data_IF_438426625221
#
_entry.id   IF_438426625221
#
_cell.length_a   1.000
_cell.length_b   1.000
_cell.length_c   1.000
_cell.angle_alpha   90.00
_cell.angle_beta   90.00
_cell.angle_gamma   90.00
#
_symmetry.space_group_name_H-M   'P 1'
#
loop_
_entity.id
_entity.type
_entity.pdbx_description
1 polymer ?
#
# COMPACT_ATOMS: atom_id res chain seq x y z
N UNK A 1 -23.67 -1.78 -13.53
CA UNK A 1 -22.49 -1.84 -13.19
C UNK A 1 -22.11 -3.03 -12.79
N UNK A 2 -21.78 -3.92 -13.89
CA UNK A 2 -20.90 -5.90 -13.45
C UNK A 2 -20.50 -5.59 -12.27
N UNK A 3 -20.88 -6.87 -11.76
CA UNK A 3 -19.94 -7.53 -10.32
C UNK A 3 -18.58 -7.18 -10.84
N UNK A 4 -18.27 -6.29 -9.89
CA UNK A 4 -16.58 -5.79 -9.87
C UNK A 4 -16.25 -7.33 -8.75
N UNK A 5 -16.32 -8.10 -8.92
CA UNK A 5 -15.99 -9.31 -7.90
C UNK A 5 -14.80 -9.15 -7.26
N UNK A 6 -15.43 -9.27 -5.98
CA UNK A 6 -14.93 -9.28 -4.55
C UNK A 6 -13.08 -9.61 -4.70
N UNK A 7 -12.72 -10.65 -5.15
CA UNK A 7 -11.33 -10.85 -6.11
C UNK A 7 -10.24 -9.87 -6.55
N UNK A 8 -11.32 -8.68 -7.96
CA UNK A 8 -10.73 -7.97 -8.47
C UNK A 8 -10.34 -6.55 -7.84
N UNK A 9 -11.16 -6.25 -6.19
CA UNK A 9 -10.91 -5.24 -5.50
C UNK A 9 -9.55 -5.90 -4.36
N UNK A 10 -9.46 -6.98 -4.53
CA UNK A 10 -8.23 -7.07 -3.58
C UNK A 10 -7.57 -7.28 -4.23
N UNK A 11 -7.18 -7.61 -5.29
CA UNK A 11 -5.97 -7.58 -6.61
C UNK A 11 -5.67 -5.78 -6.60
N UNK A 12 -6.60 -4.88 -6.85
CA UNK A 12 -6.53 -3.64 -7.06
C UNK A 12 -5.70 -3.22 -6.06
N UNK A 13 -6.50 -3.62 -4.46
CA UNK A 13 -5.54 -2.92 -3.62
C UNK A 13 -4.25 -3.33 -3.13
N UNK A 14 -4.10 -5.02 -3.47
CA UNK A 14 -3.07 -5.60 -3.80
C UNK A 14 -2.08 -5.15 -4.14
N UNK A 15 -2.25 -4.62 -5.45
CA UNK A 15 -0.78 -3.53 -6.81
C UNK A 15 -0.82 -2.26 -5.93
N UNK A 16 -2.04 -1.35 -5.48
CA UNK A 16 -1.50 -0.26 -4.33
C UNK A 16 -0.70 -0.45 -3.90
N UNK A 17 -1.04 -1.91 -2.90
CA UNK A 17 0.13 -1.51 -1.39
C UNK A 17 1.67 -1.58 -2.11
N UNK A 18 1.60 -3.07 -2.76
CA UNK A 18 3.54 -3.46 -3.49
C UNK A 18 3.37 -1.79 -3.89
N UNK A 19 3.17 -1.62 -5.22
CA UNK A 19 3.80 -0.03 -5.40
C UNK A 19 4.12 0.99 -4.38
N UNK A 20 3.31 0.94 -3.13
CA UNK A 20 3.30 2.32 -2.45
C UNK A 20 4.61 1.22 -1.55
N UNK A 21 4.77 0.26 -1.51
CA UNK A 21 5.69 0.11 -0.57
C UNK A 21 7.13 -0.13 -1.15
N UNK A 22 6.89 -0.29 -2.62
CA UNK A 22 8.35 -0.28 -3.48
C UNK A 22 8.20 1.19 -3.37
N UNK A 23 8.01 2.43 -3.56
CA UNK A 23 8.29 3.82 -3.50
C UNK A 23 8.75 4.11 -2.13
N UNK A 24 8.09 3.77 -0.81
CA UNK A 24 8.56 3.88 0.48
C UNK A 24 10.12 3.22 0.17
N UNK A 25 10.26 2.44 0.02
CA UNK A 25 11.75 1.51 0.03
C UNK A 25 12.52 2.30 -0.92
N UNK A 26 12.13 2.67 -2.02
CA UNK A 26 13.25 4.03 -2.32
C UNK A 26 13.47 5.31 -2.03
N UNK A 27 12.30 6.08 -1.23
CA UNK A 27 12.40 7.25 -0.90
C UNK A 27 13.10 7.19 0.77
N UNK A 28 13.25 5.34 1.96
CA UNK A 28 13.55 5.49 2.65
C UNK A 28 15.06 5.19 2.20
N UNK A 29 15.58 4.85 1.21
CA UNK A 29 17.15 4.79 0.43
C UNK A 29 17.72 6.05 0.48
N UNK A 30 16.58 6.71 -0.15
CA UNK A 30 17.05 7.81 -0.74
C UNK A 30 17.67 9.24 0.65
N UNK A 31 16.46 8.78 1.76
CA UNK A 31 16.96 9.48 3.07
C UNK A 31 18.10 8.79 3.39
N UNK A 32 18.12 7.54 3.48
CA UNK A 32 19.99 6.86 3.86
C UNK A 32 21.19 7.18 3.72
N UNK A 33 20.88 7.43 2.03
CA UNK A 33 21.81 7.83 1.41
C UNK A 33 22.09 9.68 1.80
N UNK A 34 21.69 10.16 3.02
CA UNK A 34 22.23 11.28 3.07
C UNK A 34 21.12 12.49 2.31
N UNK A 35 20.12 11.89 1.33
CA UNK A 35 19.58 13.21 1.06
C UNK A 35 18.87 14.08 1.65
N UNK A 36 19.15 14.72 2.47
CA UNK A 36 18.77 16.07 3.66
C UNK A 36 17.82 16.87 2.36
N UNK A 37 17.74 17.12 1.91
CA UNK A 37 16.40 17.68 1.36
C UNK A 37 14.65 17.02 1.79
N UNK A 38 14.48 18.56 2.55
CA UNK A 38 13.18 18.41 3.76
C UNK A 38 11.43 17.98 3.06
N UNK A 39 11.77 17.86 1.37
CA UNK A 39 10.67 17.07 0.47
C UNK A 39 11.18 15.59 0.47
N UNK A 40 12.69 14.80 0.64
CA UNK A 40 12.64 13.53 0.85
C UNK A 40 11.86 12.90 1.99
N UNK A 41 11.55 13.72 3.42
CA UNK A 41 11.55 12.83 4.63
C UNK A 41 10.09 13.00 4.32
N UNK A 42 9.01 14.26 3.72
CA UNK A 42 7.52 14.55 3.89
C UNK A 42 7.33 13.56 2.53
N UNK A 43 8.07 12.85 1.52
CA UNK A 43 8.07 11.69 0.59
C UNK A 43 7.38 10.40 1.40
N UNK A 44 8.62 10.27 2.44
CA UNK A 44 8.50 8.86 3.10
C UNK A 44 7.35 8.92 4.40
N UNK A 45 7.14 10.37 4.38
CA UNK A 45 6.07 10.40 5.43
C UNK A 45 4.38 9.99 4.62
N UNK A 46 4.62 10.80 3.81
CA UNK A 46 3.22 10.42 2.84
C UNK A 46 3.23 9.08 2.32
N UNK A 47 4.51 8.51 1.69
CA UNK A 47 4.67 6.90 1.17
C UNK A 47 3.87 5.96 2.46
N UNK A 48 4.33 5.92 3.56
CA UNK A 48 4.50 5.65 4.78
C UNK A 48 2.66 5.44 5.41
N UNK A 49 1.98 6.25 4.87
CA UNK A 49 0.49 6.36 5.29
C UNK A 49 -0.22 5.66 4.21
N UNK A 50 -0.03 5.67 3.10
CA UNK A 50 0.00 5.14 1.84
C UNK A 50 -0.05 3.88 1.73
N UNK A 51 0.89 2.93 1.96
CA UNK A 51 1.64 1.75 2.65
C UNK A 51 0.64 1.01 3.47
N UNK A 52 0.29 1.68 4.57
CA UNK A 52 -0.31 1.31 5.54
C UNK A 52 -1.84 1.48 5.24
N UNK A 53 -2.20 2.42 4.36
CA UNK A 53 -3.79 2.20 3.66
C UNK A 53 -3.72 0.74 2.63
N UNK A 54 -3.12 0.41 1.91
CA UNK A 54 -2.56 -0.63 0.98
C UNK A 54 -2.48 -1.77 1.44
N UNK A 55 -1.93 -1.85 2.99
CA UNK A 55 -1.82 -3.10 4.32
C UNK A 55 -3.03 -3.33 4.89
N UNK A 56 -3.66 -2.64 5.26
CA UNK A 56 -4.81 -2.15 6.03
C UNK A 56 -6.15 -3.03 4.83
N UNK A 57 -6.06 -2.24 3.83
CA UNK A 57 -7.26 -2.54 2.46
C UNK A 57 -7.36 -4.20 2.15
N UNK A 58 -5.66 -4.66 2.16
CA UNK A 58 -5.08 -6.61 2.08
C UNK A 58 -5.68 -7.06 2.84
N UNK A 59 -5.46 -6.41 4.33
CA UNK A 59 -6.11 -7.44 5.44
C UNK A 59 -7.72 -7.62 5.41
N UNK A 60 -8.22 -6.43 5.55
CA UNK A 60 -9.44 -6.66 5.51
C UNK A 60 -9.92 -7.20 4.55
N UNK A 61 -9.53 -6.90 3.48
CA UNK A 61 -10.40 -7.84 2.16
C UNK A 61 -9.76 -9.59 2.04
N UNK A 62 -8.54 -10.11 2.92
CA UNK A 62 -8.58 -11.40 3.39
C UNK A 62 -9.45 -11.46 4.85
N UNK A 63 -9.81 -11.09 5.43
CA UNK A 63 -10.14 -10.87 6.42
C UNK A 63 -12.05 -11.27 6.17
N UNK A 64 -12.35 -10.61 4.45
CA UNK A 64 -13.63 -10.72 4.14
C UNK A 64 -14.13 -11.69 3.59
N UNK A 65 -12.62 -12.44 2.63
CA UNK A 65 -13.06 -13.98 2.23
C UNK A 65 -12.77 -14.84 3.06
N UNK A 66 -12.28 -14.61 4.60
CA UNK A 66 -12.27 -16.32 5.07
C UNK A 66 -13.62 -16.07 5.64
N UNK A 67 -14.18 -15.36 6.23
CA UNK A 67 -15.91 -14.83 6.45
C UNK A 67 -16.78 -15.49 5.35
N UNK A 68 -16.56 -15.22 4.38
CA UNK A 68 -17.16 -16.02 2.83
C UNK A 68 -17.20 -17.53 2.45
N UNK A 69 -16.48 -18.09 3.39
CA UNK A 69 -16.16 -19.57 3.22
C UNK A 69 -16.77 -20.35 4.26
N UNK A 70 -17.27 -19.94 5.28
CA UNK A 70 -17.47 -20.46 6.42
C UNK A 70 -19.50 -19.95 6.18
#
# INVERSE_FOLDING_TARGET
MKDFSFKARVIYFGAIAIISLSFLALQLTAVMQGSNGGGSITLVILWSIMALFGLAGIGYALKRRNRQKN
#
